data_IF_671372341168
#
_entry.id   IF_671372341168
#
_cell.length_a   1.000
_cell.length_b   1.000
_cell.length_c   1.000
_cell.angle_alpha   90.00
_cell.angle_beta   90.00
_cell.angle_gamma   90.00
#
_symmetry.space_group_name_H-M   'P 1'
#
loop_
_entity.id
_entity.type
_entity.pdbx_description
1 polymer ?
#
# COMPACT_ATOMS: atom_id res chain seq x y z
N UNK A 1 -4.57 -2.30 -22.68
CA UNK A 1 -3.56 -2.48 -22.30
C UNK A 1 -3.92 -2.95 -20.82
N UNK A 2 -2.43 -4.19 -21.45
CA UNK A 2 -2.03 -4.99 -19.78
C UNK A 2 -2.20 -4.46 -18.89
N UNK A 3 -3.17 -5.02 -17.79
CA UNK A 3 -2.58 -4.54 -16.21
C UNK A 3 -1.34 -4.83 -16.04
N UNK A 4 -0.60 -3.98 -15.18
CA UNK A 4 0.81 -4.53 -15.29
C UNK A 4 1.32 -5.36 -14.05
N UNK A 5 2.00 -6.51 -14.49
CA UNK A 5 2.10 -7.60 -13.26
C UNK A 5 2.14 -7.55 -12.11
N UNK A 6 1.06 -8.09 -11.18
CA UNK A 6 1.08 -7.50 -9.74
C UNK A 6 2.24 -8.57 -9.19
N UNK A 7 3.35 -7.84 -8.58
CA UNK A 7 4.47 -8.40 -7.66
C UNK A 7 3.87 -8.46 -6.58
N UNK A 8 3.60 -9.95 -6.44
CA UNK A 8 3.64 -9.95 -4.64
C UNK A 8 4.86 -10.60 -4.03
N UNK A 9 5.38 -10.00 -2.79
CA UNK A 9 6.47 -10.21 -2.47
C UNK A 9 5.78 -11.15 -0.72
N UNK A 10 6.23 -12.70 -0.84
CA UNK A 10 5.94 -13.45 0.16
C UNK A 10 6.90 -13.25 1.43
N UNK A 11 6.26 -13.74 2.50
CA UNK A 11 7.34 -13.41 3.62
C UNK A 11 8.69 -13.71 3.64
N UNK A 12 9.13 -15.14 2.76
CA UNK A 12 10.26 -15.71 2.49
C UNK A 12 11.00 -14.92 1.49
N UNK A 13 10.40 -13.96 1.04
CA UNK A 13 11.22 -13.15 -0.12
C UNK A 13 12.14 -11.66 0.60
N UNK A 14 11.69 -11.39 1.85
CA UNK A 14 11.62 -10.40 2.49
C UNK A 14 12.95 -10.49 3.21
N UNK A 15 13.82 -9.26 3.51
CA UNK A 15 15.20 -9.49 4.26
C UNK A 15 15.26 -7.76 4.34
N UNK A 16 15.83 -7.90 5.77
CA UNK A 16 16.01 -6.51 6.36
C UNK A 16 16.75 -5.75 5.79
N UNK A 17 16.61 -4.50 5.67
CA UNK A 17 16.94 -3.24 4.54
C UNK A 17 16.60 -3.19 3.10
N UNK A 18 15.95 -4.21 2.74
CA UNK A 18 15.04 -3.51 1.79
C UNK A 18 13.75 -2.64 1.51
N UNK A 19 14.04 -2.06 1.02
CA UNK A 19 13.40 -0.26 0.62
C UNK A 19 12.70 -0.11 -0.91
N UNK A 20 11.64 0.84 -0.69
CA UNK A 20 10.95 0.93 -1.86
C UNK A 20 10.67 2.61 -1.59
N UNK A 21 10.21 3.14 -2.65
CA UNK A 21 9.85 4.64 -2.42
C UNK A 21 9.33 5.32 -3.44
N UNK A 22 8.13 6.16 -3.29
CA UNK A 22 6.88 6.45 -3.75
C UNK A 22 7.04 7.84 -3.79
N UNK A 23 7.06 8.64 -5.06
CA UNK A 23 6.76 10.11 -5.07
C UNK A 23 5.89 10.44 -5.98
N UNK A 24 5.20 11.07 -5.27
CA UNK A 24 3.57 12.18 -5.51
C UNK A 24 3.61 13.55 -5.76
N UNK A 25 3.36 14.10 -6.01
CA UNK A 25 2.95 15.54 -6.30
C UNK A 25 1.47 16.12 -5.40
N UNK A 26 1.28 16.88 -4.74
CA UNK A 26 0.51 17.28 -4.12
C UNK A 26 -0.76 18.00 -4.82
N UNK A 27 -1.85 17.16 -5.25
CA UNK A 27 -2.53 18.33 -6.23
C UNK A 27 -3.89 18.86 -5.66
N UNK A 28 -4.16 19.65 -5.93
CA UNK A 28 -5.78 20.92 -5.19
C UNK A 28 -6.56 19.35 -4.63
N UNK A 29 -6.85 18.29 -6.40
CA UNK A 29 -8.03 17.50 -6.23
C UNK A 29 -7.83 16.43 -5.10
N UNK A 30 -6.24 16.32 -4.57
CA UNK A 30 -6.01 15.25 -3.85
C UNK A 30 -6.82 15.69 -2.18
N UNK A 31 -6.51 17.02 -2.03
CA UNK A 31 -6.63 17.16 -0.46
C UNK A 31 -8.50 17.70 -0.61
N UNK A 32 -9.16 18.11 -1.65
CA UNK A 32 -10.56 18.08 -2.01
C UNK A 32 -10.97 16.80 -2.11
N UNK A 33 -10.15 15.73 -2.29
CA UNK A 33 -10.74 14.54 -2.55
C UNK A 33 -10.76 13.65 -0.83
N UNK A 34 -9.57 14.44 -0.34
CA UNK A 34 -9.22 13.63 0.94
C UNK A 34 -10.26 14.10 1.89
N UNK A 35 -10.54 15.44 2.30
CA UNK A 35 -11.63 16.25 2.94
C UNK A 35 -12.98 15.21 2.64
N UNK A 36 -13.58 15.04 1.26
CA UNK A 36 -14.33 14.37 1.05
C UNK A 36 -14.52 12.64 1.79
N UNK A 37 -13.61 11.88 1.68
CA UNK A 37 -13.23 10.79 2.13
C UNK A 37 -13.33 10.79 3.79
N UNK A 38 -12.48 11.31 3.98
CA UNK A 38 -12.42 11.43 5.35
C UNK A 38 -13.46 12.18 6.76
N UNK A 39 -14.35 13.48 6.03
CA UNK A 39 -15.17 14.50 6.50
C UNK A 39 -14.06 15.21 6.89
N UNK A 40 -13.11 15.40 7.21
CA UNK A 40 -12.16 16.54 7.45
C UNK A 40 -12.38 17.54 6.87
N UNK A 41 -13.06 18.43 6.88
CA UNK A 41 -13.06 19.86 6.57
C UNK A 41 -12.69 20.83 6.97
N UNK A 42 -11.64 20.54 8.04
CA UNK A 42 -11.30 21.80 8.39
C UNK A 42 -10.69 22.72 7.23
N UNK A 43 -11.20 24.38 7.54
CA UNK A 43 -10.62 25.13 6.45
C UNK A 43 -9.34 25.40 6.08
N UNK A 44 -8.33 25.29 7.53
CA UNK A 44 -6.94 25.45 6.64
C UNK A 44 -6.29 24.78 5.44
N UNK A 45 -7.13 23.45 5.27
CA UNK A 45 -7.05 22.01 4.18
C UNK A 45 -7.95 22.99 3.03
N UNK A 46 -9.25 23.90 3.59
CA UNK A 46 -10.06 24.30 1.89
C UNK A 46 -10.44 25.72 1.33
N UNK A 47 -10.17 26.77 2.58
CA UNK A 47 -9.98 27.64 2.35
C UNK A 47 -8.73 28.26 2.32
N UNK A 48 -8.29 29.34 1.31
CA UNK A 48 -7.22 30.19 0.95
C UNK A 48 -7.25 31.25 2.19
N UNK A 49 -8.20 31.94 2.07
CA UNK A 49 -8.45 33.53 3.19
C UNK A 49 -8.62 32.79 4.02
N UNK A 50 -9.20 31.76 4.69
CA UNK A 50 -8.85 31.30 6.25
C UNK A 50 -7.45 30.78 6.66
N UNK A 51 -6.53 30.03 5.80
CA UNK A 51 -5.10 29.71 5.44
C UNK A 51 -4.38 30.92 5.65
N UNK A 52 -4.19 31.56 5.07
CA UNK A 52 -3.96 33.16 4.99
C UNK A 52 -3.69 33.89 6.35
N UNK A 53 -4.48 33.32 7.24
CA UNK A 53 -4.39 34.48 8.68
C UNK A 53 -3.63 33.30 9.55
N UNK A 54 -3.49 31.97 9.36
CA UNK A 54 -2.62 31.03 9.93
C UNK A 54 -1.12 31.05 10.07
N UNK A 55 -0.25 30.28 10.87
CA UNK A 55 1.16 30.37 10.78
C UNK A 55 1.55 29.73 9.12
N UNK A 56 0.48 29.19 9.15
CA UNK A 56 1.04 28.53 7.48
C UNK A 56 0.90 29.03 6.25
N UNK A 57 0.43 30.50 6.23
CA UNK A 57 0.26 31.70 5.31
C UNK A 57 -0.55 30.89 4.24
N UNK A 58 -1.07 29.78 4.01
CA UNK A 58 -1.90 28.91 2.40
C UNK A 58 -2.14 27.77 3.15
N UNK A 59 -2.74 27.12 2.28
CA UNK A 59 -3.21 25.34 2.32
C UNK A 59 -2.49 24.97 2.59
N UNK A 60 -2.57 24.04 3.03
CA UNK A 60 -1.73 22.56 3.30
C UNK A 60 -3.02 21.66 3.75
N UNK A 61 -1.93 20.28 2.86
CA UNK A 61 -2.61 18.85 3.08
C UNK A 61 -2.90 18.73 4.20
N UNK A 62 -3.38 17.27 4.54
CA UNK A 62 -4.07 16.75 5.71
C UNK A 62 -3.46 15.77 5.84
N UNK A 63 -2.65 15.79 7.64
CA UNK A 63 -1.17 15.14 7.79
C UNK A 63 -1.32 13.20 7.45
N UNK A 64 -2.61 13.09 8.05
CA UNK A 64 -3.32 11.59 7.15
C UNK A 64 -3.34 11.14 5.98
N UNK A 65 -3.39 12.44 4.84
CA UNK A 65 -3.53 12.30 3.52
C UNK A 65 -1.91 11.94 3.31
N UNK A 66 -0.81 12.70 3.62
CA UNK A 66 0.40 12.03 3.69
C UNK A 66 0.61 10.93 3.85
N UNK A 67 0.27 10.12 5.17
CA UNK A 67 0.45 9.20 5.26
C UNK A 67 -0.29 8.41 4.89
N UNK A 68 -1.14 8.23 4.14
CA UNK A 68 -1.82 7.70 3.28
C UNK A 68 -1.02 6.79 2.30
N UNK A 69 -0.23 7.54 1.67
CA UNK A 69 1.00 7.32 0.75
C UNK A 69 2.20 6.23 1.20
N UNK A 70 2.32 5.74 2.28
CA UNK A 70 2.75 5.55 3.40
C UNK A 70 2.31 3.67 2.94
N UNK A 71 0.89 3.92 3.14
CA UNK A 71 -0.26 2.89 2.55
C UNK A 71 0.32 2.22 1.37
N UNK A 72 0.01 3.61 0.27
CA UNK A 72 0.13 2.77 -1.12
C UNK A 72 1.59 2.09 -1.70
N UNK A 73 2.55 2.00 -0.83
CA UNK A 73 3.71 1.75 -0.61
C UNK A 73 3.43 -0.14 -0.52
N UNK A 74 2.89 0.08 1.01
CA UNK A 74 2.85 -1.24 1.66
C UNK A 74 1.82 -2.05 0.84
N UNK A 75 0.89 -1.18 -0.05
CA UNK A 75 -0.46 -2.55 -0.31
C UNK A 75 0.03 -2.98 -1.85
N UNK A 76 1.45 -1.93 -3.01
CA UNK A 76 1.34 -2.27 -3.95
C UNK A 76 2.72 -2.47 -3.76
N UNK A 77 4.01 -2.55 -3.53
CA UNK A 77 5.47 -2.92 -4.09
C UNK A 77 5.97 -3.33 -2.80
N UNK A 78 5.75 -2.57 -1.39
CA UNK A 78 6.57 -3.37 -0.26
C UNK A 78 5.80 -3.64 0.91
N UNK A 79 5.53 -4.91 1.38
CA UNK A 79 5.69 -6.30 0.72
C UNK A 79 4.63 -6.30 -0.42
N UNK A 80 3.77 -5.66 -0.62
CA UNK A 80 2.61 -5.07 -1.92
C UNK A 80 1.75 -6.16 -1.58
N UNK A 81 1.18 -6.21 -2.75
CA UNK A 81 -0.75 -7.18 -2.52
C UNK A 81 -0.29 -8.34 -1.80
N UNK A 82 -1.34 -8.69 -1.01
CA UNK A 82 -1.61 -9.27 0.41
C UNK A 82 -1.45 -8.97 1.64
N UNK A 83 -0.43 -7.86 2.14
CA UNK A 83 -0.11 -7.33 3.22
C UNK A 83 -1.13 -7.29 3.66
N UNK A 84 -1.47 -6.63 4.95
CA UNK A 84 -2.41 -6.90 5.54
C UNK A 84 -1.75 -5.73 7.10
N UNK A 85 -2.14 -4.14 7.24
CA UNK A 85 -1.75 -3.55 7.73
C UNK A 85 -1.99 -3.94 9.17
N UNK A 86 -1.56 -3.41 9.74
CA UNK A 86 -2.14 -4.19 11.41
C UNK A 86 -1.34 -2.76 12.17
N UNK A 87 -0.88 -2.13 12.45
CA UNK A 87 -0.58 -0.82 13.29
C UNK A 87 0.38 0.34 12.60
N UNK A 88 0.66 1.24 12.75
CA UNK A 88 1.30 2.33 12.18
C UNK A 88 1.33 3.64 13.46
N UNK A 89 2.54 3.76 14.03
CA UNK A 89 3.07 5.33 14.47
C UNK A 89 3.32 6.11 13.46
N UNK A 90 2.72 7.73 13.64
CA UNK A 90 2.90 8.83 13.08
C UNK A 90 3.58 9.84 13.56
N UNK A 91 4.30 10.21 13.38
CA UNK A 91 4.79 11.66 13.87
C UNK A 91 4.88 12.71 12.44
N UNK A 92 3.81 13.81 13.16
CA UNK A 92 4.56 14.83 11.88
C UNK A 92 4.98 16.41 12.47
N UNK A 93 6.33 16.38 11.49
CA UNK A 93 7.44 17.10 11.53
C UNK A 93 7.00 18.91 10.83
N UNK A 94 6.50 18.62 9.85
CA UNK A 94 6.35 19.98 8.74
C UNK A 94 4.97 19.81 8.06
N UNK A 95 4.44 21.28 7.58
CA UNK A 95 3.26 20.90 6.99
C UNK A 95 3.68 20.35 5.23
N UNK A 96 3.18 19.95 4.84
CA UNK A 96 2.96 19.71 3.06
C UNK A 96 1.97 20.69 2.44
N UNK A 97 2.48 21.34 1.67
CA UNK A 97 1.19 22.33 0.57
C UNK A 97 1.02 21.84 -0.43
N UNK A 98 0.31 22.33 -1.18
CA UNK A 98 -0.35 21.90 -2.29
C UNK A 98 0.88 22.17 -3.52
N UNK A 99 1.12 21.31 -4.06
CA UNK A 99 2.20 21.69 -5.34
C UNK A 99 3.61 20.69 -4.67
N UNK A 100 4.03 20.32 -3.23
CA UNK A 100 4.97 20.18 -2.56
C UNK A 100 4.86 18.45 -3.35
N UNK A 101 6.20 17.96 -3.50
CA UNK A 101 6.58 16.74 -4.24
C UNK A 101 6.84 15.43 -3.04
N UNK A 102 5.73 14.94 -2.18
CA UNK A 102 6.35 14.17 -1.47
C UNK A 102 6.79 12.59 -1.72
N UNK A 103 7.93 12.60 -1.15
CA UNK A 103 9.22 11.19 -1.66
C UNK A 103 9.05 10.80 -0.10
N UNK A 104 7.97 9.37 -0.27
CA UNK A 104 7.99 8.35 0.90
C UNK A 104 8.99 7.09 0.38
N UNK A 105 9.48 7.18 1.76
CA UNK A 105 10.46 5.97 1.70
C UNK A 105 10.08 4.87 2.67
N UNK A 106 9.99 3.83 2.40
CA UNK A 106 9.72 2.31 3.42
C UNK A 106 11.27 1.71 3.15
N UNK A 107 11.16 1.01 4.75
CA UNK A 107 12.33 0.43 4.79
C UNK A 107 11.85 -0.83 5.73
N UNK A 108 12.52 -2.39 5.25
CA UNK A 108 12.05 -3.20 6.56
C UNK A 108 12.93 -3.19 7.47
N UNK A 109 12.91 -2.99 8.44
CA UNK A 109 13.63 -2.95 9.64
C UNK A 109 13.94 -4.66 10.29
N UNK A 110 12.34 -5.20 10.46
CA UNK A 110 12.31 -6.30 11.10
C UNK A 110 11.13 -7.55 10.79
N UNK A 111 12.05 -8.33 10.89
CA UNK A 111 11.21 -9.79 10.69
C UNK A 111 10.62 -10.56 11.42
N UNK A 112 9.47 -10.92 11.95
CA UNK A 112 9.34 -11.62 12.83
C UNK A 112 8.54 -12.74 12.27
N UNK A 113 9.11 -14.07 12.54
CA UNK A 113 8.76 -15.82 11.85
C UNK A 113 7.62 -15.71 12.36
N UNK A 114 7.04 -15.55 13.61
CA UNK A 114 6.19 -16.18 14.37
C UNK A 114 5.00 -15.34 13.72
N UNK A 115 3.89 -15.53 12.96
CA UNK A 115 2.41 -15.19 12.55
C UNK A 115 3.27 -14.57 11.25
N UNK A 116 4.33 -14.45 10.72
CA UNK A 116 4.87 -13.80 9.02
C UNK A 116 4.45 -11.90 9.20
N UNK A 117 5.34 -11.54 10.20
CA UNK A 117 5.25 -9.99 10.72
C UNK A 117 6.08 -9.10 9.67
N UNK A 118 6.11 -8.23 9.10
CA UNK A 118 6.89 -7.26 9.34
C UNK A 118 7.04 -5.89 9.49
N UNK A 119 8.42 -5.10 10.28
CA UNK A 119 8.23 -4.05 10.62
C UNK A 119 8.72 -3.56 9.88
N UNK A 120 8.39 -1.99 9.36
CA UNK A 120 9.30 -1.04 8.18
C UNK A 120 9.42 -0.02 8.79
N UNK A 121 10.47 0.80 9.02
CA UNK A 121 10.43 2.25 9.18
C UNK A 121 10.03 3.09 7.91
N UNK A 122 9.13 3.92 8.04
CA UNK A 122 8.32 4.79 6.71
C UNK A 122 8.65 6.22 6.74
N UNK A 123 9.22 7.26 6.06
CA UNK A 123 9.51 8.65 5.97
C UNK A 123 9.03 8.78 4.84
N UNK A 124 8.07 10.26 4.84
CA UNK A 124 7.50 11.38 4.24
C UNK A 124 8.53 12.50 3.87
N UNK A 125 9.40 12.79 2.80
CA UNK A 125 10.24 14.01 2.25
C UNK A 125 9.48 14.79 1.70
N UNK A 126 9.73 16.26 2.12
CA UNK A 126 10.07 17.26 0.81
C UNK A 126 11.18 17.99 1.05
N UNK A 127 11.25 17.99 -0.69
CA UNK A 127 12.69 18.59 -0.32
C UNK A 127 13.84 18.20 0.43
N UNK A 128 13.91 16.62 0.60
CA UNK A 128 14.78 15.89 1.17
C UNK A 128 15.14 16.32 3.19
N UNK A 129 13.40 16.92 3.18
CA UNK A 129 13.92 17.16 4.66
C UNK A 129 12.32 16.42 4.99
N UNK A 130 12.46 15.54 6.41
CA UNK A 130 11.43 14.71 6.78
C UNK A 130 10.35 15.58 7.26
N UNK A 131 9.15 15.50 6.58
CA UNK A 131 7.80 15.81 7.65
C UNK A 131 6.90 14.77 7.97
N UNK A 132 7.15 13.60 7.92
CA UNK A 132 6.30 12.45 8.77
C UNK A 132 7.21 11.48 8.84
N UNK A 133 7.44 11.08 9.90
CA UNK A 133 8.34 9.60 9.71
C UNK A 133 7.20 8.47 10.81
N UNK A 134 7.52 7.43 10.66
CA UNK A 134 7.19 6.35 11.80
C UNK A 134 7.08 4.98 11.61
N UNK A 135 6.52 4.38 11.90
CA UNK A 135 6.82 2.61 11.85
C UNK A 135 5.52 1.71 11.62
N UNK A 136 5.72 1.31 10.62
CA UNK A 136 4.62 0.18 10.24
C UNK A 136 4.51 -1.22 10.91
N UNK A 137 3.12 -1.74 10.85
CA UNK A 137 3.58 -3.33 10.93
C UNK A 137 2.69 -3.98 10.26
N UNK A 138 2.89 -5.06 9.42
CA UNK A 138 2.38 -5.67 8.11
C UNK A 138 2.40 -7.06 8.52
N UNK A 139 1.27 -7.74 8.22
CA UNK A 139 1.16 -9.20 8.18
C UNK A 139 1.39 -9.61 6.55
N UNK A 140 2.59 -10.74 6.14
CA UNK A 140 2.65 -10.87 5.16
C UNK A 140 2.14 -11.65 4.55
N UNK A 141 1.62 -12.68 3.18
CA UNK A 141 1.45 -13.91 3.38
C UNK A 141 2.43 -14.56 3.33
N UNK A 142 2.07 -16.05 3.40
CA UNK A 142 3.14 -17.04 2.97
C UNK A 142 3.21 -17.41 1.65
N UNK A 143 4.12 -18.14 0.96
CA UNK A 143 4.25 -18.65 -0.07
C UNK A 143 3.53 -19.85 -0.35
N UNK A 144 2.84 -19.56 -1.54
CA UNK A 144 1.41 -20.71 -1.55
C UNK A 144 2.21 -22.19 -1.84
N UNK A 145 1.97 -23.36 -1.06
CA UNK A 145 2.84 -24.80 -1.27
C UNK A 145 2.07 -24.89 -2.94
N UNK A 146 3.12 -25.62 -3.42
CA UNK A 146 2.42 -26.17 -4.62
C UNK A 146 1.73 -27.70 -4.36
N UNK A 147 0.94 -27.09 -4.38
CA UNK A 147 0.00 -28.77 -4.39
C UNK A 147 0.51 -29.83 -5.08
N UNK A 148 0.21 -31.14 -4.94
CA UNK A 148 0.32 -31.81 -5.96
C UNK A 148 -0.60 -31.44 -7.19
N UNK A 149 0.55 -31.69 -8.32
CA UNK A 149 -0.05 -31.11 -9.17
C UNK A 149 -1.75 -32.23 -9.37
N UNK A 150 -2.60 -31.99 -9.57
CA UNK A 150 -3.36 -32.98 -10.13
C UNK A 150 -3.21 -33.62 -11.90
N UNK A 151 -2.40 -34.54 -11.43
CA UNK A 151 -2.53 -35.27 -12.63
C UNK A 151 -3.63 -35.16 -13.92
N UNK A 152 -3.71 -35.53 -14.95
CA UNK A 152 -4.61 -35.32 -16.24
C UNK A 152 -5.68 -36.14 -15.92
N UNK A 153 -6.81 -34.74 -15.41
CA UNK A 153 -8.19 -36.46 -14.90
C UNK A 153 -8.58 -37.03 -16.11
N UNK A 154 -8.19 -37.87 -15.67
CA UNK A 154 -8.98 -39.08 -17.36
C UNK A 154 -10.69 -39.28 -17.00
N UNK A 155 -10.60 -38.96 -18.11
CA UNK A 155 -11.72 -38.28 -18.89
C UNK A 155 -12.68 -39.53 -18.38
N UNK A 156 -14.47 -39.57 -18.63
CA UNK A 156 -15.34 -40.88 -18.30
C UNK A 156 -14.45 -41.75 -19.71
N UNK A 157 -14.41 -42.99 -19.06
CA UNK A 157 -14.33 -44.14 -20.11
C UNK A 157 -15.39 -44.34 -20.24
N UNK A 158 -15.61 -44.37 -21.54
CA UNK A 158 -16.81 -44.65 -22.31
C UNK A 158 -17.12 -46.23 -21.84
N UNK A 159 -18.40 -46.89 -21.56
CA UNK A 159 -18.51 -47.82 -21.40
C UNK A 159 -18.83 -48.57 -22.96
N UNK A 160 -18.78 -50.35 -22.68
CA UNK A 160 -18.64 -50.60 -23.91
C UNK A 160 -20.10 -51.00 -24.33
N UNK A 161 -20.36 -50.17 -26.06
CA UNK A 161 -21.66 -49.84 -26.60
C UNK A 161 -22.67 -51.35 -26.88
N UNK A 162 -23.28 -51.98 -26.37
CA UNK A 162 -23.98 -52.82 -26.37
C UNK A 162 -24.56 -52.87 -27.99
N UNK A 163 -24.08 -53.62 -29.05
CA UNK A 163 -24.67 -53.69 -30.45
C UNK A 163 -25.99 -54.07 -30.27
N UNK A 164 -26.81 -53.46 -31.41
CA UNK A 164 -28.72 -54.33 -31.77
C UNK A 164 -28.47 -55.36 -31.90
N UNK A 165 -29.72 -55.61 -30.78
CA UNK A 165 -30.11 -57.26 -30.72
C UNK A 165 -31.45 -57.07 -32.12
N UNK A 166 -30.44 -58.00 -33.16
CA UNK A 166 -31.85 -58.54 -33.78
C UNK A 166 -33.11 -59.00 -33.28
N UNK A 167 -33.71 -58.94 -33.97
CA UNK A 167 -35.32 -59.77 -33.93
C UNK A 167 -35.74 -60.79 -34.75
#
# INVERSE_FOLDING_TARGET
MSAPAVHTLYFEDLRVGMRETLMRTVMDEDVIGFARISGDDNPIHLSERYAATTRFGQRIAHGLYTASLISAVLGTQLPGPGAVYRSQTLNFHAPVKIGDVVTVVVEVVELVPEGRQARLHCEALVDGKVVLDGEAEVSVPARPREGPREGPREGPREGPREGPREA
#
